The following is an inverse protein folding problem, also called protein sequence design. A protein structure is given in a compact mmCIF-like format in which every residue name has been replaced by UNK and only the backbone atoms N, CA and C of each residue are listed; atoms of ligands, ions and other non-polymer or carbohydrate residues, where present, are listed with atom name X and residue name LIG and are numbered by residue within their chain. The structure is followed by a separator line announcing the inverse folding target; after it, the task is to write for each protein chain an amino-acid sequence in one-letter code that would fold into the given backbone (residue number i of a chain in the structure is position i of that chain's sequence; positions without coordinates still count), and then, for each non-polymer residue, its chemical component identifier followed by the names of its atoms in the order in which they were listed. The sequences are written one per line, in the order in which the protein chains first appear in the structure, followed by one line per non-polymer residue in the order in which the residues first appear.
data_IF_793652279845
#
_entry.id   IF_793652279845
#
_cell.length_a   1.000
_cell.length_b   1.000
_cell.length_c   1.000
_cell.angle_alpha   90.00
_cell.angle_beta   90.00
_cell.angle_gamma   90.00
#
_symmetry.space_group_name_H-M   'P 1'
#
loop_
_entity.id
_entity.type
_entity.pdbx_description
1 polymer ?
#
# COMPACT_ATOMS: atom_id res chain seq x y z
N UNK A 1 -26.96 -3.60 -3.28
CA UNK A 1 -25.78 -4.55 -3.95
C UNK A 1 -24.56 -2.95 -3.02
N UNK A 2 -23.33 -3.06 -2.82
CA UNK A 2 -22.50 -2.11 -1.96
C UNK A 2 -22.22 -1.18 -3.18
N UNK A 3 -22.48 0.25 -3.05
CA UNK A 3 -21.86 1.41 -4.25
C UNK A 3 -20.21 1.35 -3.71
N UNK A 4 -19.45 0.85 -4.78
CA UNK A 4 -17.88 1.29 -4.82
C UNK A 4 -17.34 2.41 -4.97
N UNK A 5 -18.31 3.22 -6.13
CA UNK A 5 -17.57 3.67 -6.70
C UNK A 5 -17.32 5.26 -5.74
N UNK A 6 -17.51 5.57 -4.54
CA UNK A 6 -17.18 6.11 -3.34
C UNK A 6 -15.70 5.63 -2.78
N UNK A 7 -15.23 4.44 -3.36
CA UNK A 7 -13.40 4.15 -3.07
C UNK A 7 -12.63 4.55 -3.97
N UNK A 8 -13.25 4.57 -5.41
CA UNK A 8 -12.31 5.18 -6.43
C UNK A 8 -11.09 6.24 -6.18
N UNK A 9 -10.24 5.92 -5.56
CA UNK A 9 -8.78 6.50 -5.42
C UNK A 9 -8.67 7.64 -6.99
N UNK A 10 -7.43 7.80 -7.25
CA UNK A 10 -6.89 9.07 -8.41
C UNK A 10 -6.02 7.98 -8.40
N UNK A 11 -5.82 7.01 -9.60
CA UNK A 11 -4.78 6.57 -10.42
C UNK A 11 -3.85 7.39 -9.86
N UNK A 12 -2.17 6.95 -9.62
CA UNK A 12 -1.15 8.07 -9.63
C UNK A 12 -0.14 7.40 -10.16
N UNK A 13 0.35 7.91 -10.84
CA UNK A 13 1.75 7.67 -11.40
C UNK A 13 2.86 8.05 -10.51
N UNK A 14 4.07 7.04 -10.83
CA UNK A 14 5.20 7.42 -9.63
C UNK A 14 6.49 7.60 -10.81
N UNK A 15 7.16 8.69 -10.48
CA UNK A 15 8.59 9.18 -10.70
C UNK A 15 9.62 9.28 -10.23
N UNK A 16 10.49 8.02 -10.22
CA UNK A 16 11.85 8.34 -9.45
C UNK A 16 12.83 8.70 -10.19
N UNK A 17 13.48 9.68 -9.99
CA UNK A 17 14.55 10.04 -10.73
C UNK A 17 16.53 10.30 -10.19
N UNK A 18 17.04 9.28 -10.55
CA UNK A 18 18.59 8.84 -9.78
C UNK A 18 18.09 9.00 -8.24
N UNK A 19 16.86 8.38 -7.56
CA UNK A 19 16.66 8.15 -6.08
C UNK A 19 17.84 7.25 -5.79
N UNK A 20 18.32 7.74 -4.70
CA UNK A 20 18.88 6.82 -3.48
C UNK A 20 18.66 7.32 -2.51
N UNK A 21 18.60 6.58 -1.16
CA UNK A 21 18.92 6.65 0.14
C UNK A 21 19.42 5.78 0.86
N UNK A 22 20.59 6.48 1.78
CA UNK A 22 22.04 6.30 2.85
C UNK A 22 21.07 6.14 4.19
N UNK A 23 20.70 5.19 5.16
CA UNK A 23 20.46 5.34 6.17
C UNK A 23 21.66 5.80 6.98
N UNK A 24 20.95 6.59 7.65
CA UNK A 24 21.99 7.58 9.13
C UNK A 24 22.87 6.58 10.16
N UNK A 25 24.42 6.55 9.61
CA UNK A 25 25.44 5.53 10.48
C UNK A 25 25.97 4.42 9.27
N UNK A 26 25.63 4.63 8.09
CA UNK A 26 25.96 3.73 7.27
C UNK A 26 26.70 4.54 6.17
N UNK A 27 27.74 3.79 5.33
CA UNK A 27 28.42 4.09 4.55
C UNK A 27 28.18 3.88 3.14
N UNK A 28 27.14 3.41 3.05
CA UNK A 28 26.47 1.73 1.73
C UNK A 28 25.37 2.43 1.86
N UNK A 29 24.98 2.97 0.49
CA UNK A 29 23.38 3.36 0.50
C UNK A 29 22.78 1.97 0.31
N UNK A 30 21.04 2.37 0.86
CA UNK A 30 19.99 0.53 0.81
C UNK A 30 19.79 1.48 -0.68
N UNK A 31 19.63 2.28 -1.38
CA UNK A 31 19.46 2.82 -2.60
C UNK A 31 20.14 3.50 -3.30
N UNK A 32 20.62 3.33 -4.94
CA UNK A 32 21.59 4.06 -5.48
C UNK A 32 20.67 4.11 -6.85
N UNK A 33 20.72 5.73 -7.13
CA UNK A 33 19.93 5.87 -8.83
C UNK A 33 19.34 4.93 -9.34
N UNK A 34 18.21 4.91 -8.61
CA UNK A 34 16.79 4.42 -9.09
C UNK A 34 16.49 5.11 -9.82
N UNK A 35 16.03 4.95 -11.58
CA UNK A 35 15.33 5.65 -12.45
C UNK A 35 14.18 4.88 -12.58
N UNK A 36 12.96 5.10 -12.44
CA UNK A 36 11.88 4.31 -12.76
C UNK A 36 10.45 5.30 -13.10
N UNK A 37 9.55 4.87 -13.90
CA UNK A 37 8.38 5.28 -13.97
C UNK A 37 7.60 4.14 -13.90
N UNK A 38 6.66 4.47 -13.17
CA UNK A 38 5.14 3.47 -12.90
C UNK A 38 3.53 4.31 -13.99
N UNK A 39 3.07 3.41 -14.47
CA UNK A 39 2.16 4.80 -14.75
C UNK A 39 0.82 4.78 -14.30
N UNK A 40 -0.40 5.57 -14.28
CA UNK A 40 -1.51 4.84 -13.64
C UNK A 40 -1.97 3.96 -13.87
N UNK A 41 -2.07 3.24 -12.91
CA UNK A 41 -3.06 2.05 -12.63
C UNK A 41 -2.52 1.03 -13.22
N UNK A 42 -0.96 0.45 -13.37
CA UNK A 42 -0.19 0.32 -13.59
C UNK A 42 0.12 -0.61 -12.28
N UNK A 43 0.54 -2.27 -12.62
CA UNK A 43 0.54 -3.19 -11.26
C UNK A 43 1.96 -3.84 -11.76
N UNK A 44 3.13 -3.40 -10.82
CA UNK A 44 4.44 -3.64 -10.86
C UNK A 44 4.57 -4.54 -9.72
N UNK A 45 5.36 -6.03 -9.84
CA UNK A 45 6.51 -6.89 -9.56
C UNK A 45 7.61 -5.97 -8.90
N UNK A 46 7.91 -5.56 -7.40
CA UNK A 46 9.53 -4.82 -7.58
C UNK A 46 10.07 -6.14 -6.97
N UNK A 47 11.06 -6.81 -8.05
CA UNK A 47 11.99 -8.05 -8.02
C UNK A 47 13.44 -7.31 -7.44
N UNK A 48 14.10 -8.10 -6.42
CA UNK A 48 15.55 -8.04 -6.66
C UNK A 48 15.86 -9.20 -4.89
N UNK A 49 17.37 -9.04 -5.20
CA UNK A 49 17.38 -9.66 -3.71
C UNK A 49 17.14 -9.16 -2.12
N UNK A 50 17.18 -9.79 -1.48
CA UNK A 50 16.86 -9.89 0.17
C UNK A 50 18.26 -8.65 0.66
N UNK A 51 17.42 -7.63 0.71
CA UNK A 51 18.51 -6.28 1.74
C UNK A 51 18.57 -5.53 -0.21
N UNK A 52 18.05 -5.47 -1.16
CA UNK A 52 18.18 -4.91 -2.29
C UNK A 52 17.44 -3.31 -1.75
N UNK A 53 17.20 -3.14 -1.13
CA UNK A 53 16.30 -1.98 -0.97
C UNK A 53 14.88 -1.81 -1.17
N UNK A 54 14.20 -3.00 -1.47
CA UNK A 54 12.46 -2.48 -1.95
C UNK A 54 11.92 -1.91 -0.92
N UNK A 55 11.82 -2.33 0.69
CA UNK A 55 11.05 -1.70 0.98
C UNK A 55 11.30 -0.56 1.80
N UNK A 56 12.81 -0.22 1.47
CA UNK A 56 13.03 0.98 1.49
C UNK A 56 12.47 1.69 0.38
N UNK A 57 12.47 1.59 -0.83
CA UNK A 57 12.27 1.83 -1.95
C UNK A 57 10.13 2.83 -1.62
N UNK A 58 9.66 1.19 -1.13
CA UNK A 58 7.79 1.69 -0.58
C UNK A 58 7.92 2.32 0.21
N UNK A 59 8.84 2.15 1.50
CA UNK A 59 8.85 3.47 2.38
C UNK A 59 9.04 4.90 1.69
N UNK A 60 10.21 4.96 0.78
CA UNK A 60 10.09 6.44 0.14
C UNK A 60 8.90 6.75 -1.02
N UNK A 61 8.20 5.52 -1.69
CA UNK A 61 6.98 6.19 -1.92
C UNK A 61 5.81 6.36 -1.08
N UNK A 62 5.90 6.22 -0.17
CA UNK A 62 4.71 6.36 0.82
C UNK A 62 5.04 7.46 1.87
N UNK A 63 5.82 7.95 1.41
CA UNK A 63 7.13 9.22 2.34
C UNK A 63 6.76 9.05 3.46
N UNK A 64 6.96 7.85 4.29
CA UNK A 64 7.52 7.54 5.39
C UNK A 64 8.53 7.30 5.61
N UNK A 65 9.86 7.16 4.63
CA UNK A 65 10.90 7.36 4.74
C UNK A 65 11.92 8.81 5.71
N UNK A 66 12.09 8.45 7.04
CA UNK A 66 12.61 9.10 7.90
C UNK A 66 13.19 10.60 7.42
N UNK A 67 13.51 11.26 8.57
CA UNK A 67 13.82 12.60 8.03
C UNK A 67 15.02 12.59 7.35
N UNK A 68 16.07 13.95 7.57
CA UNK A 68 17.61 13.83 7.42
C UNK A 68 18.28 13.47 8.58
N UNK A 69 17.67 13.17 9.70
CA UNK A 69 18.24 12.60 10.46
C UNK A 69 18.45 11.10 10.80
N UNK A 70 17.49 10.83 9.66
CA UNK A 70 17.56 9.17 9.89
C UNK A 70 18.34 8.75 8.14
N UNK A 71 18.30 9.59 7.47
CA UNK A 71 19.51 9.20 6.68
C UNK A 71 19.57 10.59 5.82
N UNK A 72 20.12 10.24 4.20
CA UNK A 72 20.82 11.11 3.68
C UNK A 72 19.97 10.22 1.98
N UNK A 73 19.06 11.42 1.76
CA UNK A 73 18.49 11.29 -0.08
C UNK A 73 19.32 11.77 -1.13
N UNK A 74 19.15 10.84 -2.27
CA UNK A 74 19.58 11.48 -3.31
C UNK A 74 18.60 11.37 -4.20
N UNK A 75 18.62 12.19 -5.25
CA UNK A 75 17.61 12.12 -6.53
C UNK A 75 16.09 13.18 -6.09
N UNK A 76 14.69 12.26 -6.39
CA UNK A 76 13.55 12.81 -6.28
C UNK A 76 12.11 11.30 -6.23
N UNK A 77 11.83 11.60 -5.77
CA UNK A 77 10.52 10.81 -6.22
C UNK A 77 8.90 11.79 -6.39
N UNK A 78 8.46 11.76 -7.29
CA UNK A 78 6.89 12.68 -7.92
C UNK A 78 5.96 11.63 -7.67
N UNK A 79 5.22 12.03 -7.23
CA UNK A 79 3.40 11.35 -7.50
C UNK A 79 2.80 12.71 -8.35
N UNK A 80 2.13 12.05 -9.49
CA UNK A 80 1.30 13.17 -10.43
C UNK A 80 -0.13 12.07 -10.15
N UNK A 81 -0.88 12.23 -10.04
CA UNK A 81 -2.53 12.33 -9.53
C UNK A 81 -3.48 12.15 -11.20
N UNK A 82 -4.93 12.13 -11.65
CA UNK A 82 -5.04 12.07 -12.62
C UNK A 82 -5.44 13.72 -12.75
N UNK A 83 -5.78 14.47 -11.59
CA UNK A 83 -5.89 15.89 -12.46
C UNK A 83 -4.77 16.82 -12.78
N UNK A 84 -3.59 16.22 -12.89
CA UNK A 84 -2.17 17.06 -13.06
C UNK A 84 -1.73 17.27 -11.55
N UNK A 85 -2.11 16.90 -10.51
CA UNK A 85 -1.51 17.22 -9.40
C UNK A 85 -0.23 16.66 -9.33
N UNK A 86 1.32 17.12 -9.31
CA UNK A 86 2.44 16.42 -8.94
C UNK A 86 2.64 17.03 -7.29
N UNK A 87 3.34 16.12 -6.79
CA UNK A 87 3.71 16.65 -5.74
C UNK A 87 4.75 15.51 -4.86
N UNK A 88 5.83 15.65 -4.45
CA UNK A 88 6.81 14.66 -3.22
C UNK A 88 5.91 13.67 -2.24
N UNK A 89 6.15 12.41 -2.05
CA UNK A 89 5.52 11.29 -0.95
C UNK A 89 5.58 12.40 0.15
N UNK A 90 4.10 12.05 1.12
CA UNK A 90 3.79 12.54 1.91
C UNK A 90 2.95 13.87 2.38
N UNK A 91 3.02 14.01 1.03
CA UNK A 91 1.62 15.63 0.86
C UNK A 91 0.04 14.79 1.05
N UNK A 92 -0.17 15.49 -0.01
CA UNK A 92 -1.65 15.18 -0.23
C UNK A 92 -2.40 14.06 -1.01
N UNK A 93 -1.66 13.39 -2.32
CA UNK A 93 -1.80 12.18 -2.76
C UNK A 93 -1.42 11.09 -1.80
N UNK A 94 -2.96 10.66 -1.27
CA UNK A 94 -2.95 9.51 -0.50
C UNK A 94 -2.13 7.82 -1.23
N UNK A 95 -1.40 7.91 -0.23
CA UNK A 95 -0.55 6.08 -0.32
C UNK A 95 -0.72 5.22 0.35
N UNK A 96 -1.31 4.42 0.27
CA UNK A 96 -1.61 3.48 0.79
C UNK A 96 -0.30 2.38 1.42
N UNK A 97 0.22 2.16 2.22
CA UNK A 97 1.58 1.08 2.40
C UNK A 97 0.87 -0.43 3.55
N UNK A 98 1.05 -1.22 2.96
CA UNK A 98 0.77 -2.82 3.58
C UNK A 98 2.22 -3.19 3.78
N UNK A 99 2.30 -3.30 4.99
CA UNK A 99 3.82 -4.00 5.53
C UNK A 99 3.47 -5.89 5.52
N UNK A 100 4.81 -5.99 5.61
CA UNK A 100 4.77 -7.74 5.57
C UNK A 100 4.37 -7.97 7.33
N UNK A 101 4.99 -7.31 8.23
CA UNK A 101 4.12 -7.41 9.53
C UNK A 101 2.50 -7.65 9.54
N UNK A 102 1.91 -8.11 9.65
CA UNK A 102 0.22 -7.70 10.16
C UNK A 102 0.23 -7.25 11.05
N UNK A 103 0.82 -7.52 12.53
CA UNK A 103 0.28 -7.30 13.74
C UNK A 103 1.09 -5.50 13.85
N UNK A 104 2.06 -5.90 13.43
CA UNK A 104 2.32 -3.85 13.73
C UNK A 104 1.67 -2.75 12.75
N UNK A 105 0.96 -3.37 11.83
CA UNK A 105 -0.31 -2.52 11.10
C UNK A 105 -1.33 -2.24 12.24
N UNK A 106 -1.81 -2.68 12.75
CA UNK A 106 -2.91 -2.77 14.02
C UNK A 106 -2.65 -1.51 14.59
N UNK A 107 -3.86 -0.43 14.78
CA UNK A 107 -3.91 0.77 15.24
C UNK A 107 -4.72 0.87 15.87
N UNK A 108 -5.95 0.50 15.81
CA UNK A 108 -7.27 0.52 17.03
C UNK A 108 -7.63 -0.99 17.30
N UNK A 109 -8.29 -1.03 18.65
CA UNK A 109 -9.00 -2.08 19.49
C UNK A 109 -9.65 -2.65 18.64
N UNK A 110 -10.43 -1.93 17.77
CA UNK A 110 -11.55 -2.57 16.84
C UNK A 110 -11.65 -2.22 15.19
N UNK A 111 -12.14 -3.27 14.67
CA UNK A 111 -12.38 -3.49 13.30
C UNK A 111 -12.43 -2.29 12.59
N UNK A 112 -13.77 -1.72 12.77
CA UNK A 112 -14.15 -0.42 12.19
C UNK A 112 -13.88 0.96 12.18
N UNK A 113 -13.03 1.14 13.49
CA UNK A 113 -11.86 1.90 13.86
C UNK A 113 -10.89 2.00 13.39
N UNK A 114 -10.41 1.13 12.96
CA UNK A 114 -8.89 0.89 12.40
C UNK A 114 -9.27 1.34 11.17
N UNK A 115 -10.10 0.62 10.53
CA UNK A 115 -10.53 1.04 8.65
C UNK A 115 -10.69 2.49 9.04
N UNK A 116 -11.28 2.80 9.86
CA UNK A 116 -11.80 4.18 9.45
C UNK A 116 -10.52 5.56 9.82
N UNK A 117 -9.03 5.14 10.56
CA UNK A 117 -8.03 5.85 11.00
C UNK A 117 -7.60 6.52 9.49
N UNK A 118 -7.39 5.77 8.15
CA UNK A 118 -7.46 6.27 7.40
C UNK A 118 -7.96 7.62 6.80
N UNK A 119 -8.83 7.19 7.19
CA UNK A 119 -10.28 8.30 6.36
C UNK A 119 -10.61 9.39 7.67
N UNK A 120 -10.47 9.43 8.53
CA UNK A 120 -10.18 10.31 9.76
C UNK A 120 -8.60 11.35 9.55
N UNK A 121 -7.43 11.05 9.20
CA UNK A 121 -6.20 11.88 8.97
C UNK A 121 -6.67 12.69 7.70
N UNK A 122 -7.18 12.00 6.69
CA UNK A 122 -7.69 12.85 5.74
C UNK A 122 -8.74 13.76 5.74
N UNK A 123 -9.52 13.91 6.97
CA UNK A 123 -10.60 14.63 7.38
C UNK A 123 -11.87 14.48 6.54
N UNK A 124 -12.36 13.33 6.53
CA UNK A 124 -13.53 12.87 5.68
C UNK A 124 -14.51 13.37 6.74
N UNK A 125 -15.49 13.89 6.29
CA UNK A 125 -16.85 14.00 6.97
C UNK A 125 -17.64 12.62 7.89
N UNK A 126 -17.88 12.34 8.61
CA UNK A 126 -18.07 11.41 9.67
C UNK A 126 -19.07 10.70 8.83
N UNK A 127 -20.11 10.79 8.27
CA UNK A 127 -20.93 9.81 7.30
C UNK A 127 -20.21 9.44 6.09
N UNK A 128 -19.32 9.84 5.66
CA UNK A 128 -18.76 9.37 4.32
C UNK A 128 -17.21 8.40 4.98
N UNK A 129 -17.04 8.56 6.16
CA UNK A 129 -16.27 7.79 6.43
C UNK A 129 -16.41 6.20 7.08
N UNK A 130 -17.98 6.51 7.18
CA UNK A 130 -18.42 4.85 7.63
C UNK A 130 -19.18 4.50 6.48
N UNK A 131 -19.59 4.73 5.46
CA UNK A 131 -20.27 4.62 4.19
C UNK A 131 -18.67 4.01 3.32
N UNK A 132 -17.36 4.88 3.63
CA UNK A 132 -16.02 3.81 2.89
C UNK A 132 -15.61 2.85 3.53
N UNK A 133 -16.04 2.38 4.80
CA UNK A 133 -15.69 1.58 5.74
C UNK A 133 -16.17 0.23 5.58
N UNK A 134 -17.30 0.47 5.44
CA UNK A 134 -18.53 -0.24 5.03
C UNK A 134 -18.16 -1.06 3.75
N UNK A 135 -18.11 -0.06 2.68
CA UNK A 135 -17.72 -0.45 1.30
C UNK A 135 -16.39 -1.41 1.21
N UNK A 136 -15.49 -0.70 2.02
CA UNK A 136 -14.09 -1.21 1.91
C UNK A 136 -14.11 -2.90 2.47
N UNK A 137 -14.13 -2.54 3.86
CA UNK A 137 -14.95 -4.00 4.56
C UNK A 137 -15.83 -5.09 3.62
N UNK A 138 -17.16 -4.72 2.82
CA UNK A 138 -17.31 -5.43 2.05
C UNK A 138 -16.63 -6.08 0.55
N UNK A 139 -14.99 -5.02 0.30
CA UNK A 139 -14.34 -5.57 -0.90
C UNK A 139 -13.51 -6.23 -0.58
N UNK A 140 -12.88 -6.72 0.72
CA UNK A 140 -11.97 -7.50 0.96
C UNK A 140 -12.83 -9.05 1.63
N UNK A 141 -13.84 -9.44 1.55
CA UNK A 141 -14.30 -10.87 0.99
C UNK A 141 -14.96 -10.83 2.73
N UNK A 142 -15.51 -12.04 2.98
CA UNK A 142 -16.37 -12.61 4.00
C UNK A 142 -15.34 -11.48 5.52
N UNK A 143 -15.80 -10.90 6.00
CA UNK A 143 -15.12 -10.75 7.17
C UNK A 143 -15.74 -10.64 8.41
N UNK A 144 -15.21 -9.93 9.56
CA UNK A 144 -15.89 -9.60 10.69
C UNK A 144 -16.46 -8.67 10.97
N UNK A 145 -17.51 -8.82 12.42
CA UNK A 145 -18.09 -7.15 12.73
C UNK A 145 -17.27 -6.43 12.69
N UNK A 146 -17.61 -4.89 12.86
CA UNK A 146 -17.10 -3.64 12.96
C UNK A 146 -16.62 -3.26 14.44
N UNK A 147 -17.53 -4.18 15.33
CA UNK A 147 -16.39 -3.96 16.53
C UNK A 147 -16.13 -5.12 17.21
N UNK A 148 -15.45 -5.95 16.43
CA UNK A 148 -15.09 -7.11 16.32
C UNK A 148 -13.57 -6.56 17.10
N UNK A 149 -12.70 -7.40 17.77
CA UNK A 149 -11.50 -7.06 18.60
C UNK A 149 -10.23 -7.42 17.90
N UNK A 150 -9.30 -6.35 17.33
CA UNK A 150 -8.58 -6.85 16.33
C UNK A 150 -7.30 -7.86 17.04
N UNK A 151 -7.07 -7.43 17.76
CA UNK A 151 -6.24 -8.81 18.71
C UNK A 151 -6.64 -9.81 18.11
N UNK A 152 -8.10 -10.14 18.40
CA UNK A 152 -8.48 -11.49 17.98
C UNK A 152 -8.19 -12.17 16.19
N UNK A 153 -7.69 -11.15 16.01
CA UNK A 153 -7.88 -11.33 14.26
C UNK A 153 -6.62 -12.17 13.87
N UNK A 154 -6.62 -12.90 12.94
CA UNK A 154 -5.75 -13.80 12.38
C UNK A 154 -4.69 -13.40 11.86
N UNK A 155 -3.46 -13.52 11.53
CA UNK A 155 -2.76 -12.77 10.75
C UNK A 155 -2.72 -12.43 8.98
N UNK A 156 -4.04 -13.18 8.07
CA UNK A 156 -4.48 -12.90 6.96
C UNK A 156 -5.68 -12.35 7.11
N UNK A 157 -6.36 -12.02 8.56
CA UNK A 157 -7.85 -11.18 8.58
C UNK A 157 -6.74 -10.04 8.73
N UNK A 158 -5.88 -9.75 9.69
CA UNK A 158 -5.19 -8.17 9.75
C UNK A 158 -4.79 -7.75 8.54
N UNK A 159 -4.11 -8.79 7.43
CA UNK A 159 -3.38 -8.35 6.49
C UNK A 159 -4.86 -7.61 5.45
N UNK A 160 -5.91 -8.77 5.80
CA UNK A 160 -7.22 -7.71 4.95
C UNK A 160 -7.73 -6.63 5.99
N UNK A 161 -7.92 -6.52 7.27
CA UNK A 161 -8.16 -5.42 7.66
C UNK A 161 -7.20 -4.02 7.03
N UNK A 162 -5.25 -4.32 6.99
CA UNK A 162 -5.03 -3.39 6.31
C UNK A 162 -4.99 -2.54 5.29
N UNK A 163 -5.78 -3.76 4.45
CA UNK A 163 -6.13 -3.75 3.21
C UNK A 163 -7.47 -2.73 3.01
N UNK A 164 -8.52 -3.39 3.81
CA UNK A 164 -9.51 -2.39 3.98
C UNK A 164 -9.31 -0.99 4.37
N UNK A 165 -8.57 -0.61 5.46
CA UNK A 165 -8.04 1.11 5.90
C UNK A 165 -7.40 1.52 4.18
N UNK A 166 -6.40 1.01 3.72
CA UNK A 166 -5.89 1.70 2.41
C UNK A 166 -6.95 2.04 1.54
N UNK A 167 -8.16 1.01 1.38
CA UNK A 167 -9.07 1.09 -0.01
C UNK A 167 -9.94 1.84 0.60
N UNK A 168 -10.46 2.33 2.05
CA UNK A 168 -11.10 3.28 2.68
C UNK A 168 -11.17 4.49 2.59
N UNK A 169 -9.38 4.62 2.35
CA UNK A 169 -9.05 6.16 2.11
C UNK A 169 -8.65 6.80 0.99
N UNK A 170 -8.97 5.62 -0.08
CA UNK A 170 -9.20 5.93 -1.26
C UNK A 170 -7.62 6.31 -1.73
N UNK A 171 -6.71 5.62 -1.52
CA UNK A 171 -5.44 5.30 -2.18
C UNK A 171 -5.48 5.47 -3.85
N UNK A 172 -4.80 6.25 -4.14
CA UNK A 172 -4.38 6.23 -5.70
C UNK A 172 -3.36 5.38 -5.69
N UNK A 173 -2.50 5.11 -5.17
CA UNK A 173 -1.03 4.24 -4.76
C UNK A 173 -1.30 3.18 -3.91
N UNK A 174 -1.11 1.99 -4.17
CA UNK A 174 -1.16 0.82 -3.08
C UNK A 174 0.31 -0.21 -3.18
N UNK A 175 0.83 0.24 -1.61
CA UNK A 175 2.10 -0.89 -2.18
C UNK A 175 1.99 -1.46 -0.98
N UNK A 176 2.57 -3.03 -1.62
CA UNK A 176 2.54 -4.00 -0.64
C UNK A 176 3.76 -4.83 -0.15
N UNK A 177 4.34 -4.98 0.82
CA UNK A 177 5.57 -5.27 1.34
C UNK A 177 5.17 -6.73 1.36
N UNK A 178 5.34 -7.81 0.92
CA UNK A 178 5.51 -9.06 1.26
C UNK A 178 4.18 -9.32 1.99
N UNK A 179 3.01 -9.09 1.27
CA UNK A 179 1.60 -9.38 2.02
C UNK A 179 1.26 -10.89 2.27
N UNK A 180 1.85 -11.64 1.88
CA UNK A 180 1.42 -13.18 1.89
C UNK A 180 2.87 -14.18 2.52
N UNK A 181 3.82 -13.61 3.12
CA UNK A 181 5.02 -13.97 3.52
C UNK A 181 4.78 -14.92 4.42
N UNK A 182 4.08 -14.42 5.58
CA UNK A 182 3.41 -15.06 6.62
C UNK A 182 2.14 -15.72 6.70
N UNK A 183 1.52 -16.09 6.05
CA UNK A 183 0.16 -16.61 5.87
C UNK A 183 0.23 -18.12 5.31
N UNK A 184 -0.56 -18.89 6.40
CA UNK A 184 -1.07 -19.81 5.41
C UNK A 184 -1.84 -20.05 3.72
N UNK A 185 -1.79 -21.03 2.88
CA UNK A 185 -2.31 -21.15 1.67
C UNK A 185 -3.68 -20.62 1.45
N UNK A 186 -4.58 -20.51 2.12
CA UNK A 186 -5.84 -20.21 2.19
C UNK A 186 -5.91 -18.73 2.31
N UNK A 187 -5.29 -18.08 3.42
CA UNK A 187 -4.73 -16.76 3.73
C UNK A 187 -4.68 -15.78 2.71
N UNK A 188 -2.63 -16.70 2.24
CA UNK A 188 -2.37 -15.78 0.92
C UNK A 188 -3.28 -16.04 -0.48
N UNK A 189 -4.31 -16.96 -0.75
CA UNK A 189 -5.35 -16.65 -1.71
C UNK A 189 -6.56 -15.71 -1.28
N UNK A 190 -6.54 -15.38 -0.33
CA UNK A 190 -7.49 -14.50 0.42
C UNK A 190 -7.66 -13.09 0.15
N UNK A 191 -5.92 -12.61 0.22
CA UNK A 191 -5.32 -11.62 0.26
C UNK A 191 -4.97 -10.77 -0.94
N UNK A 192 -4.79 -12.04 -1.87
CA UNK A 192 -4.35 -12.15 -3.65
C UNK A 192 -5.85 -11.42 -4.08
N UNK A 193 -7.04 -12.55 -3.62
CA UNK A 193 -8.40 -12.00 -4.32
C UNK A 193 -8.79 -10.69 -3.74
N UNK A 194 -8.25 -10.34 -2.59
CA UNK A 194 -8.63 -8.90 -1.93
C UNK A 194 -8.02 -7.46 -2.72
N UNK A 195 -6.91 -7.84 -2.91
CA UNK A 195 -6.10 -6.89 -3.79
C UNK A 195 -6.36 -6.53 -5.17
N UNK A 196 -6.77 -8.22 -6.22
CA UNK A 196 -7.61 -8.14 -7.01
C UNK A 196 -8.61 -7.06 -7.60
N UNK A 197 -9.74 -7.44 -6.18
CA UNK A 197 -10.83 -6.53 -6.22
C UNK A 197 -10.49 -5.26 -6.71
N UNK A 198 -9.49 -4.79 -5.24
CA UNK A 198 -9.24 -3.49 -5.15
C UNK A 198 -8.83 -2.64 -6.41
N UNK A 199 -7.50 -3.19 -6.85
CA UNK A 199 -7.55 -2.54 -8.39
C UNK A 199 -8.52 -2.74 -9.43
N UNK A 200 -9.26 -3.57 -9.57
CA UNK A 200 -10.49 -3.77 -10.75
C UNK A 200 -11.25 -2.57 -10.19
N UNK A 201 -11.52 -2.80 -9.22
CA UNK A 201 -12.83 -1.49 -8.39
C UNK A 201 -12.14 -0.05 -8.72
N UNK A 202 -10.96 0.35 -7.80
CA UNK A 202 -10.46 1.63 -7.89
C UNK A 202 -9.77 1.77 -8.94
N UNK A 203 -9.10 1.09 -10.06
CA UNK A 203 -7.68 1.28 -10.71
C UNK A 203 -6.97 1.87 -10.37
N UNK A 204 -6.49 1.74 -8.98
CA UNK A 204 -5.49 2.56 -8.25
C UNK A 204 -4.07 1.84 -8.81
N UNK A 205 -2.83 2.45 -8.75
CA UNK A 205 -1.74 1.98 -9.07
C UNK A 205 -0.65 0.90 -8.07
N UNK A 206 -0.58 -0.38 -8.60
CA UNK A 206 0.04 -0.83 -7.48
C UNK A 206 1.52 -1.58 -7.32
N UNK A 207 1.93 -1.28 -6.29
CA UNK A 207 3.50 -2.15 -6.43
C UNK A 207 3.56 -3.07 -5.53
N UNK A 208 3.71 -4.07 -5.77
CA UNK A 208 3.62 -5.61 -4.83
C UNK A 208 5.47 -5.82 -4.65
N UNK A 209 5.69 -5.71 -3.67
CA UNK A 209 6.78 -6.71 -3.31
C UNK A 209 6.53 -8.31 -3.13
N UNK A 210 7.24 -9.21 -3.46
CA UNK A 210 6.76 -10.94 -2.96
C UNK A 210 7.91 -11.69 -3.72
N UNK A 211 8.12 -12.84 -2.71
CA UNK A 211 8.94 -13.76 -3.61
C UNK A 211 8.66 -15.06 -3.65
N UNK A 212 6.83 -15.36 -3.82
CA UNK A 212 6.19 -16.41 -4.79
C UNK A 212 5.44 -15.83 -5.36
N UNK A 213 6.06 -15.70 -6.23
CA UNK A 213 5.40 -14.93 -7.36
C UNK A 213 4.42 -15.88 -8.29
N UNK A 214 3.85 -16.96 -7.81
CA UNK A 214 2.79 -17.60 -8.37
C UNK A 214 1.41 -17.15 -8.68
N UNK A 215 1.37 -16.65 -7.22
CA UNK A 215 -0.17 -16.41 -6.47
C UNK A 215 -0.80 -15.20 -7.32
N UNK A 216 0.23 -14.28 -7.65
CA UNK A 216 0.23 -13.50 -8.04
C UNK A 216 0.33 -13.42 -10.24
N UNK A 217 0.30 -14.32 -10.30
CA UNK A 217 0.36 -14.37 -11.86
C UNK A 217 -1.12 -13.78 -12.79
N UNK A 218 -0.84 -13.08 -13.65
CA UNK A 218 -1.99 -12.76 -14.17
C UNK A 218 -2.95 -11.05 -13.67
N UNK A 219 -2.36 -11.03 -12.43
CA UNK A 219 -2.28 -9.59 -11.70
C UNK A 219 -1.86 -8.74 -11.90
N UNK A 220 -0.46 -8.79 -11.82
CA UNK A 220 0.84 -8.01 -12.56
C UNK A 220 0.87 -8.04 -13.71
N UNK A 221 1.24 -6.65 -14.62
CA UNK A 221 1.45 -5.95 -15.52
C UNK A 221 2.75 -6.27 -15.92
N UNK A 222 4.20 -6.26 -14.91
CA UNK A 222 5.37 -6.27 -15.44
C UNK A 222 5.96 -6.71 -14.06
N UNK A 223 7.49 -7.00 -14.05
CA UNK A 223 8.55 -6.96 -13.19
C UNK A 223 9.76 -6.26 -13.44
N UNK A 224 10.01 -5.24 -12.13
CA UNK A 224 10.66 -4.01 -11.90
C UNK A 224 11.92 -5.21 -11.00
N UNK A 225 13.44 -4.60 -11.77
CA UNK A 225 14.20 -5.14 -10.51
C UNK A 225 15.01 -4.42 -9.81
N UNK A 226 15.26 -4.33 -8.57
CA UNK A 226 15.89 -3.32 -8.08
C UNK A 226 17.27 -3.67 -7.20
N UNK A 227 18.68 -3.52 -7.89
CA UNK A 227 19.50 -4.14 -7.60
C UNK A 227 20.49 -3.29 -6.43
#
# INVERSE_FOLDING_TARGET
MTDFSTLAGRPTKITARGFGWTHAGRTQPALADIDLVIEPGERVLLCGDSGSGKSTFLAAIAGVLGSDEEGTRAGEILLEDSTGAVEEPGHSIPVGLVLQDPDSQVISARVGDDIAFGCENLAYPREEIWRRVAAAKDLVGPFVDMDFPTERLSGGQKQRLALAGVIAMGAGVVLLDEPTANLDPAGARDVVRAVSALVEETGATLVVVEHQHTAWEGLLDRAVEIA
#
